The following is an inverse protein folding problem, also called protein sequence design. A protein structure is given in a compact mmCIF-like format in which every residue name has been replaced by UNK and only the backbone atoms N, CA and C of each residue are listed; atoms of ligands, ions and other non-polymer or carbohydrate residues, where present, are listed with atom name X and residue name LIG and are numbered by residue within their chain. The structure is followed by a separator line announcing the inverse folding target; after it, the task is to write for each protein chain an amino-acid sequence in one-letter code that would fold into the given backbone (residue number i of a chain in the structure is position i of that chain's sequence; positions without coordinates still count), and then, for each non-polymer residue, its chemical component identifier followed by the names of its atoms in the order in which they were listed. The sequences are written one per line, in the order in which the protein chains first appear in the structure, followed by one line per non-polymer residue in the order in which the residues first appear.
data_IF_950696180379
#
_entry.id   IF_950696180379
#
_cell.length_a   1.000
_cell.length_b   1.000
_cell.length_c   1.000
_cell.angle_alpha   90.00
_cell.angle_beta   90.00
_cell.angle_gamma   90.00
#
_symmetry.space_group_name_H-M   'P 1'
#
loop_
_entity.id
_entity.type
_entity.pdbx_description
1 polymer ?
#
# COMPACT_ATOMS: atom_id res chain seq x y z
N UNK A 1 -43.57 16.12 47.66
CA UNK A 1 -43.69 15.20 46.46
C UNK A 1 -42.59 16.10 45.91
N UNK A 2 -41.88 17.40 45.48
CA UNK A 2 -41.32 18.23 45.27
C UNK A 2 -40.14 18.31 45.93
N UNK A 3 -40.40 18.63 47.11
CA UNK A 3 -39.28 18.77 48.25
C UNK A 3 -37.96 18.07 48.78
N UNK A 4 -38.29 16.39 48.52
CA UNK A 4 -37.56 15.48 47.95
C UNK A 4 -36.61 15.55 47.10
N UNK A 5 -37.07 16.24 45.95
CA UNK A 5 -36.30 16.34 44.66
C UNK A 5 -34.89 17.15 44.97
N UNK A 6 -34.55 18.26 45.89
CA UNK A 6 -34.03 19.21 46.41
C UNK A 6 -32.91 18.62 47.01
N UNK A 7 -32.87 17.44 47.82
CA UNK A 7 -31.73 16.46 48.60
C UNK A 7 -30.60 16.12 47.72
N UNK A 8 -29.35 17.01 47.93
CA UNK A 8 -28.46 16.29 46.99
C UNK A 8 -27.93 15.20 46.95
N UNK A 9 -28.27 13.79 47.95
CA UNK A 9 -28.51 12.46 47.99
C UNK A 9 -29.24 12.08 47.24
N UNK A 10 -30.45 12.53 46.25
CA UNK A 10 -30.89 11.82 45.41
C UNK A 10 -30.61 12.22 43.73
N UNK A 11 -30.14 13.37 43.95
CA UNK A 11 -29.62 14.29 42.72
C UNK A 11 -27.86 13.22 42.05
N UNK A 12 -27.47 13.14 42.88
CA UNK A 12 -25.74 12.80 42.52
C UNK A 12 -25.87 11.49 41.85
N UNK A 13 -26.78 10.69 42.41
CA UNK A 13 -27.15 9.20 41.89
C UNK A 13 -27.39 9.52 40.29
N UNK A 14 -28.77 10.50 39.79
CA UNK A 14 -28.97 10.10 38.84
C UNK A 14 -27.95 11.03 37.23
N UNK A 15 -27.00 11.87 38.49
CA UNK A 15 -26.17 12.95 37.31
C UNK A 15 -25.02 11.74 37.04
N UNK A 16 -24.36 10.70 38.17
CA UNK A 16 -23.81 9.82 37.70
C UNK A 16 -24.44 8.64 36.86
N UNK A 17 -25.22 8.17 36.79
CA UNK A 17 -26.35 7.59 35.72
C UNK A 17 -26.54 7.90 33.91
N UNK A 18 -26.36 9.13 34.78
CA UNK A 18 -27.05 10.03 32.84
C UNK A 18 -25.20 9.84 32.14
N UNK A 19 -23.92 10.50 33.15
CA UNK A 19 -22.68 10.71 32.87
C UNK A 19 -22.19 9.22 32.02
N UNK A 20 -23.52 8.23 32.69
CA UNK A 20 -22.57 6.29 32.82
C UNK A 20 -23.01 6.10 31.66
N UNK A 21 -24.45 6.68 31.18
CA UNK A 21 -25.18 6.35 30.08
C UNK A 21 -24.67 7.06 28.47
N UNK A 22 -24.12 8.57 28.99
CA UNK A 22 -23.48 9.35 27.75
C UNK A 22 -22.20 8.91 27.73
N UNK A 23 -21.63 8.17 28.81
CA UNK A 23 -20.39 7.40 28.26
C UNK A 23 -20.27 6.21 27.60
N UNK A 24 -21.29 5.75 28.11
CA UNK A 24 -21.65 4.13 27.13
C UNK A 24 -22.07 4.65 25.86
N UNK A 25 -22.89 5.66 25.87
CA UNK A 25 -23.40 5.67 24.46
C UNK A 25 -22.22 7.10 23.46
N UNK A 26 -21.18 7.57 23.88
CA UNK A 26 -19.78 7.97 23.18
C UNK A 26 -19.15 6.77 22.83
N UNK A 27 -19.01 5.89 24.02
CA UNK A 27 -17.98 4.59 23.65
C UNK A 27 -18.92 3.23 22.20
N UNK A 28 -20.08 3.29 22.60
CA UNK A 28 -20.78 2.84 21.24
C UNK A 28 -21.21 4.07 19.90
N UNK A 29 -20.97 4.82 20.12
CA UNK A 29 -20.80 5.87 18.57
C UNK A 29 -19.28 5.67 17.88
N UNK A 30 -18.61 5.90 18.56
CA UNK A 30 -17.15 6.31 18.02
C UNK A 30 -16.86 4.64 17.77
N UNK A 31 -16.55 3.09 18.41
CA UNK A 31 -16.63 2.21 18.14
C UNK A 31 -16.92 1.75 16.88
N UNK A 32 -16.95 2.05 15.82
CA UNK A 32 -16.95 1.60 14.79
C UNK A 32 -15.80 1.06 14.16
N UNK A 33 -15.94 -0.51 13.99
CA UNK A 33 -14.73 -0.86 13.44
C UNK A 33 -14.15 -0.24 11.61
N UNK A 34 -12.89 -0.18 11.66
CA UNK A 34 -12.80 0.63 10.52
C UNK A 34 -13.20 -0.65 9.49
N UNK A 35 -13.67 0.31 8.04
CA UNK A 35 -13.52 -0.70 6.99
C UNK A 35 -12.21 -0.43 6.84
N UNK A 36 -11.80 -1.98 5.94
CA UNK A 36 -10.76 -2.51 5.40
C UNK A 36 -10.68 -3.17 4.05
N UNK A 37 -10.00 -3.10 3.22
CA UNK A 37 -9.96 -3.65 2.13
C UNK A 37 -8.58 -3.70 1.14
N UNK A 38 -8.44 -4.81 0.60
CA UNK A 38 -7.19 -5.01 0.05
C UNK A 38 -7.63 -5.19 -1.49
N UNK A 39 -6.73 -5.09 -2.06
CA UNK A 39 -7.01 -5.26 -3.35
C UNK A 39 -5.76 -5.38 -4.70
N UNK A 40 -5.55 -5.80 -5.55
CA UNK A 40 -4.15 -5.75 -6.44
C UNK A 40 -4.57 -4.79 -7.88
N UNK A 41 -4.07 -3.62 -7.58
CA UNK A 41 -3.96 -3.08 -8.65
C UNK A 41 -2.06 -1.73 -8.95
N UNK A 42 -1.76 -1.78 -10.05
CA UNK A 42 -0.59 -1.04 -10.22
C UNK A 42 0.33 -1.63 -10.05
N UNK A 43 0.29 -2.90 -10.16
CA UNK A 43 1.27 -3.93 -9.87
C UNK A 43 1.86 -3.93 -8.48
N UNK A 44 0.96 -4.23 -7.56
CA UNK A 44 1.27 -4.02 -6.47
C UNK A 44 0.04 -4.66 -5.52
N UNK A 45 0.06 -5.01 -4.30
CA UNK A 45 -0.64 -5.05 -3.43
C UNK A 45 -1.16 -3.76 -2.60
N UNK A 46 -2.67 -3.51 -3.02
CA UNK A 46 -3.16 -2.15 -2.24
C UNK A 46 -4.51 -2.30 -0.59
N UNK A 47 -4.00 -1.73 -0.14
CA UNK A 47 -4.57 -1.81 1.79
C UNK A 47 -4.91 -0.70 1.34
N UNK A 48 -6.54 -0.55 1.87
CA UNK A 48 -7.40 0.65 2.02
C UNK A 48 -7.93 0.78 3.46
N UNK A 49 -7.57 1.60 4.23
CA UNK A 49 -8.06 1.68 5.55
C UNK A 49 -9.14 3.10 5.70
N UNK A 50 -10.47 2.95 6.49
CA UNK A 50 -11.18 4.07 6.52
C UNK A 50 -12.06 3.96 7.96
N UNK A 51 -12.85 4.92 8.36
CA UNK A 51 -13.23 4.79 9.31
C UNK A 51 -14.57 5.89 9.14
N UNK A 52 -15.37 6.02 9.60
CA UNK A 52 -17.04 6.82 9.92
C UNK A 52 -17.67 5.84 8.76
N UNK A 53 -19.04 6.21 9.22
CA UNK A 53 -20.69 5.74 8.86
C UNK A 53 -20.57 5.79 7.06
N UNK A 54 -19.16 6.31 6.26
CA UNK A 54 -19.35 6.31 4.60
C UNK A 54 -18.33 5.48 4.73
N UNK A 55 -17.23 5.00 5.29
CA UNK A 55 -15.84 4.02 5.32
C UNK A 55 -16.17 3.22 4.27
N UNK A 56 -16.96 2.27 4.33
CA UNK A 56 -17.50 1.61 2.98
C UNK A 56 -17.50 1.85 1.26
N UNK A 57 -18.30 3.24 1.27
CA UNK A 57 -18.54 3.61 0.19
C UNK A 57 -17.23 4.39 -0.25
N UNK A 58 -16.74 5.06 0.70
CA UNK A 58 -15.23 5.92 0.40
C UNK A 58 -14.15 4.67 -0.16
N UNK A 59 -14.28 3.44 0.22
CA UNK A 59 -12.87 2.61 -0.20
C UNK A 59 -13.62 1.96 -1.51
N UNK A 60 -15.01 2.14 -1.48
CA UNK A 60 -15.13 1.11 -3.22
C UNK A 60 -15.13 2.53 -4.15
N UNK A 61 -15.11 3.76 -3.89
CA UNK A 61 -14.97 4.95 -5.11
C UNK A 61 -13.41 5.31 -4.67
N UNK A 62 -12.72 4.94 -4.05
CA UNK A 62 -11.05 4.97 -4.19
C UNK A 62 -10.82 3.40 -5.01
N UNK A 63 -11.47 2.70 -4.41
CA UNK A 63 -10.50 1.53 -5.52
C UNK A 63 -11.34 1.38 -6.76
N UNK A 64 -12.74 1.86 -7.12
CA UNK A 64 -13.13 1.74 -8.52
C UNK A 64 -12.01 3.15 -9.33
N UNK A 65 -11.76 3.87 -8.48
CA UNK A 65 -10.78 5.37 -9.18
C UNK A 65 -9.34 4.43 -9.14
N UNK A 66 -8.80 3.82 -8.66
CA UNK A 66 -7.65 3.37 -8.57
C UNK A 66 -7.39 2.09 -9.65
N UNK A 67 -8.37 0.94 -9.86
CA UNK A 67 -8.50 0.16 -11.00
C UNK A 67 -8.77 1.13 -12.20
N UNK A 68 -9.22 1.94 -12.63
CA UNK A 68 -9.36 3.02 -13.62
C UNK A 68 -7.82 3.93 -14.09
N UNK A 69 -7.15 3.74 -12.82
CA UNK A 69 -6.27 4.23 -13.32
C UNK A 69 -5.00 3.18 -13.86
N UNK A 70 -4.67 2.19 -13.51
CA UNK A 70 -4.24 0.83 -13.59
C UNK A 70 -4.40 0.33 -15.03
N UNK A 71 -5.69 0.43 -15.60
CA UNK A 71 -6.33 -0.25 -16.72
C UNK A 71 -5.75 0.81 -17.56
N UNK A 72 -5.84 2.39 -17.37
CA UNK A 72 -5.03 3.21 -18.39
C UNK A 72 -3.87 3.28 -18.55
N UNK A 73 -2.73 3.11 -17.20
CA UNK A 73 -1.61 3.48 -17.41
C UNK A 73 -0.85 2.44 -17.14
N UNK A 74 -1.18 1.14 -16.79
CA UNK A 74 -0.42 0.18 -16.98
C UNK A 74 0.42 -0.47 -18.27
N UNK A 75 1.65 -0.75 -18.13
CA UNK A 75 2.28 -1.42 -19.90
C UNK A 75 2.04 -2.87 -19.87
N UNK A 76 1.22 -3.38 -18.76
CA UNK A 76 1.61 -4.82 -18.42
C UNK A 76 -0.11 -5.03 -19.28
N UNK A 77 -1.26 -4.09 -19.57
CA UNK A 77 -2.12 -4.47 -19.93
C UNK A 77 -2.20 -4.02 -21.56
N UNK A 78 -2.44 -4.60 -22.66
CA UNK A 78 -2.46 -4.35 -23.53
C UNK A 78 -3.31 -3.20 -24.57
N UNK A 79 -4.48 -3.11 -23.98
CA UNK A 79 -4.87 -1.94 -24.15
C UNK A 79 -4.93 -0.85 -23.23
N UNK A 80 -4.43 -0.59 -22.50
CA UNK A 80 -4.27 0.69 -21.82
C UNK A 80 -3.38 2.22 -22.79
N UNK A 81 -3.99 3.25 -22.29
CA UNK A 81 -3.46 4.64 -23.00
C UNK A 81 -1.97 4.26 -23.18
N UNK A 82 -1.16 4.05 -22.00
CA UNK A 82 0.17 3.96 -22.47
C UNK A 82 0.95 2.89 -23.22
N UNK A 83 0.30 2.02 -23.40
CA UNK A 83 0.52 0.75 -24.13
C UNK A 83 0.51 1.36 -25.88
N UNK A 84 -0.96 1.45 -25.77
CA UNK A 84 -1.29 2.18 -26.92
C UNK A 84 0.16 3.61 -27.73
N UNK A 85 0.51 4.38 -26.47
CA UNK A 85 1.48 5.28 -26.95
C UNK A 85 2.59 4.79 -27.07
N UNK A 86 3.13 3.74 -26.53
CA UNK A 86 4.02 3.01 -26.79
C UNK A 86 4.24 2.12 -28.18
N UNK A 87 3.23 1.50 -28.49
CA UNK A 87 3.05 0.66 -29.87
C UNK A 87 3.16 1.94 -31.34
N UNK A 88 2.39 3.25 -30.90
CA UNK A 88 2.71 3.98 -31.78
C UNK A 88 3.68 4.50 -31.62
N UNK A 89 4.27 4.29 -31.18
CA UNK A 89 5.72 5.46 -30.90
C UNK A 89 6.36 5.58 -32.95
N UNK A 90 6.71 6.70 -32.98
CA UNK A 90 7.46 7.24 -34.29
C UNK A 90 6.10 7.62 -35.43
N UNK A 91 4.80 7.12 -34.89
CA UNK A 91 4.18 6.76 -36.15
C UNK A 91 2.74 7.91 -36.56
N UNK A 92 2.19 7.64 -34.85
CA UNK A 92 0.78 8.73 -34.65
C UNK A 92 1.02 9.11 -33.76
N UNK A 93 -0.08 10.28 -33.33
CA UNK A 93 -0.33 10.67 -31.94
C UNK A 93 -1.38 10.02 -31.73
N UNK A 94 -1.56 9.74 -30.34
CA UNK A 94 -2.58 9.19 -29.34
C UNK A 94 -3.36 9.81 -28.44
N UNK A 95 -4.70 10.29 -28.79
CA UNK A 95 -5.66 10.83 -27.80
C UNK A 95 -5.37 9.60 -26.76
N UNK A 96 -5.45 10.79 -24.94
CA UNK A 96 -5.42 10.13 -23.93
C UNK A 96 -6.63 10.45 -22.94
N UNK A 97 -6.95 10.13 -22.04
CA UNK A 97 -7.31 10.86 -21.18
C UNK A 97 -6.74 11.94 -19.83
N UNK A 98 -7.70 12.92 -19.58
CA UNK A 98 -7.09 13.78 -18.51
C UNK A 98 -5.74 13.45 -17.90
N UNK A 99 -6.35 12.37 -17.06
CA UNK A 99 -5.15 11.93 -16.15
C UNK A 99 -4.21 10.98 -16.90
N UNK A 100 -4.14 10.50 -17.37
CA UNK A 100 -2.86 9.77 -18.43
C UNK A 100 -2.30 11.46 -18.85
N UNK A 101 -2.91 12.52 -19.37
CA UNK A 101 -1.82 13.28 -19.97
C UNK A 101 -1.48 14.40 -18.98
N UNK A 102 -2.28 14.39 -17.80
CA UNK A 102 -1.41 15.19 -16.65
C UNK A 102 -0.17 14.62 -16.06
N UNK A 103 -0.27 13.07 -16.22
CA UNK A 103 0.51 12.28 -15.22
C UNK A 103 1.86 12.61 -16.40
N UNK A 104 1.87 12.05 -17.81
CA UNK A 104 3.00 12.20 -18.72
C UNK A 104 3.33 13.89 -18.74
N UNK A 105 2.32 14.86 -18.69
CA UNK A 105 2.96 16.34 -18.49
C UNK A 105 3.73 16.62 -16.97
N UNK A 106 3.30 15.91 -15.87
CA UNK A 106 4.10 16.04 -14.89
C UNK A 106 5.49 15.17 -14.96
N UNK A 107 5.56 13.97 -15.55
CA UNK A 107 6.82 13.10 -16.11
C UNK A 107 7.58 14.33 -16.72
N UNK A 108 7.28 14.59 -17.91
CA UNK A 108 7.86 15.70 -18.58
C UNK A 108 8.29 16.89 -18.05
N UNK A 109 7.56 17.80 -17.10
CA UNK A 109 8.23 18.85 -15.98
C UNK A 109 9.14 18.24 -15.13
N UNK A 110 9.13 16.84 -14.26
CA UNK A 110 10.20 16.66 -13.70
C UNK A 110 11.60 15.81 -14.08
N UNK A 111 11.73 15.50 -15.60
CA UNK A 111 12.52 15.39 -16.15
C UNK A 111 13.13 16.68 -16.83
N UNK A 112 12.77 17.83 -16.79
CA UNK A 112 13.68 18.64 -17.09
C UNK A 112 14.21 19.58 -15.77
N UNK A 113 13.16 19.55 -14.65
CA UNK A 113 13.73 19.36 -13.28
C UNK A 113 14.81 18.95 -13.09
N UNK A 114 15.25 17.87 -13.34
CA UNK A 114 16.10 16.73 -12.84
C UNK A 114 17.15 16.52 -14.08
N UNK A 115 17.32 17.45 -14.80
CA UNK A 115 17.89 17.90 -16.01
C UNK A 115 18.15 16.41 -16.61
N UNK A 116 17.09 15.40 -17.13
CA UNK A 116 17.02 14.00 -17.15
C UNK A 116 17.60 13.35 -17.25
N UNK A 117 17.66 13.35 -15.38
CA UNK A 117 18.61 12.10 -14.40
C UNK A 117 17.02 10.99 -14.12
N UNK A 118 15.99 11.77 -14.36
CA UNK A 118 14.25 11.28 -14.46
C UNK A 118 14.21 11.31 -15.51
N UNK A 119 14.15 10.12 -16.41
CA UNK A 119 13.29 10.07 -18.00
C UNK A 119 12.09 9.27 -18.29
N UNK A 120 11.57 9.82 -18.32
CA UNK A 120 9.95 8.22 -18.61
C UNK A 120 10.38 7.65 -20.29
N UNK A 121 11.03 8.05 -20.53
CA UNK A 121 11.17 7.62 -21.83
C UNK A 121 12.43 6.42 -21.87
N UNK A 122 12.92 5.68 -20.60
CA UNK A 122 13.65 4.85 -19.93
C UNK A 122 13.11 3.61 -20.78
N UNK A 123 11.56 3.35 -21.52
CA UNK A 123 11.48 1.74 -21.30
C UNK A 123 12.57 0.97 -22.42
N UNK A 124 13.15 1.28 -23.41
CA UNK A 124 13.81 0.65 -24.30
C UNK A 124 15.11 -0.15 -23.09
N UNK A 125 15.02 0.82 -22.39
CA UNK A 125 16.41 0.24 -21.20
C UNK A 125 16.23 -1.00 -20.53
N UNK A 126 14.75 -0.41 -19.72
CA UNK A 126 14.47 -1.31 -18.87
C UNK A 126 13.97 -2.54 -19.35
N UNK A 127 13.37 -2.50 -20.24
CA UNK A 127 12.97 -3.98 -21.55
C UNK A 127 14.32 -4.74 -21.42
N UNK A 128 15.65 -4.09 -21.93
CA UNK A 128 16.53 -5.11 -22.12
C UNK A 128 16.87 -5.90 -20.78
N UNK A 129 16.61 -4.63 -19.59
CA UNK A 129 17.61 -5.65 -18.57
C UNK A 129 16.14 -7.09 -18.61
N UNK A 130 15.09 -6.73 -18.84
CA UNK A 130 13.89 -7.26 -18.27
C UNK A 130 13.64 -8.07 -17.06
N UNK A 131 13.62 -6.99 -16.12
CA UNK A 131 13.85 -6.94 -14.74
C UNK A 131 12.31 -7.06 -14.24
N UNK A 132 11.96 -8.25 -13.68
CA UNK A 132 10.80 -8.89 -13.17
C UNK A 132 9.92 -9.81 -14.16
N UNK A 133 10.68 -10.30 -15.05
CA UNK A 133 10.46 -11.23 -16.18
C UNK A 133 11.24 -12.56 -15.24
N UNK A 134 10.91 -13.90 -16.26
CA UNK A 134 11.77 -14.80 -16.02
C UNK A 134 13.10 -14.59 -16.81
N UNK A 135 13.43 -13.84 -17.58
CA UNK A 135 14.31 -13.70 -18.72
C UNK A 135 14.80 -12.79 -18.08
N UNK A 136 15.90 -12.44 -16.73
CA UNK A 136 16.62 -11.53 -16.36
C UNK A 136 17.93 -11.80 -16.89
N UNK A 137 18.86 -10.84 -17.71
CA UNK A 137 20.24 -10.91 -17.87
C UNK A 137 20.44 -9.85 -18.57
N UNK A 138 22.04 -10.19 -18.11
CA UNK A 138 22.59 -8.42 -18.48
C UNK A 138 23.10 -8.16 -19.88
N UNK A 139 22.23 -7.38 -20.60
CA UNK A 139 22.18 -7.28 -21.90
C UNK A 139 23.79 -6.91 -22.31
N UNK A 140 24.18 -7.33 -23.47
CA UNK A 140 25.22 -6.53 -24.39
C UNK A 140 25.32 -4.93 -24.36
N UNK A 141 26.66 -4.71 -24.23
CA UNK A 141 26.40 -2.89 -24.25
C UNK A 141 26.17 -2.36 -25.92
N UNK A 142 26.11 -3.06 -26.62
CA UNK A 142 25.90 -2.96 -28.17
C UNK A 142 24.49 -2.60 -28.06
N UNK A 143 23.31 -3.33 -27.54
CA UNK A 143 22.20 -3.11 -27.29
C UNK A 143 21.98 -2.02 -26.17
N UNK A 144 22.43 -1.60 -25.48
CA UNK A 144 22.26 -0.91 -24.26
C UNK A 144 22.54 0.54 -25.27
N UNK A 145 23.45 0.76 -25.47
CA UNK A 145 24.09 1.77 -26.57
C UNK A 145 23.05 2.21 -27.85
N UNK A 146 22.03 1.04 -28.23
CA UNK A 146 21.40 1.02 -29.15
C UNK A 146 20.28 2.13 -28.75
N UNK A 147 19.82 1.27 -27.21
CA UNK A 147 18.31 1.52 -26.33
C UNK A 147 18.95 3.11 -25.92
N UNK A 148 19.67 3.51 -25.62
CA UNK A 148 20.10 4.62 -25.19
C UNK A 148 19.76 5.97 -25.71
N UNK A 149 19.96 5.52 -27.18
CA UNK A 149 19.53 7.14 -28.36
C UNK A 149 17.89 7.30 -28.13
N UNK A 150 17.19 5.95 -27.74
CA UNK A 150 15.48 6.03 -27.74
C UNK A 150 15.12 6.98 -26.66
N UNK A 151 16.35 7.12 -25.48
CA UNK A 151 16.03 7.67 -24.22
C UNK A 151 16.55 9.36 -24.03
N UNK A 152 15.36 9.84 -24.83
CA UNK A 152 15.36 11.55 -24.40
C UNK A 152 13.50 11.75 -23.93
N UNK A 153 13.07 12.58 -22.88
CA UNK A 153 11.77 12.92 -22.80
C UNK A 153 11.75 14.32 -23.25
N UNK A 154 12.50 14.65 -24.52
CA UNK A 154 12.27 16.20 -25.29
C UNK A 154 11.47 15.60 -26.29
N UNK A 155 11.62 13.94 -26.81
CA UNK A 155 10.99 13.76 -27.57
C UNK A 155 9.11 13.28 -27.46
N UNK A 156 8.86 13.52 -26.21
CA UNK A 156 7.61 13.81 -25.93
C UNK A 156 6.72 14.69 -26.13
N UNK A 157 6.15 14.54 -27.17
CA UNK A 157 5.18 15.89 -27.90
C UNK A 157 3.77 15.67 -27.43
N UNK A 158 3.77 16.61 -26.81
CA UNK A 158 1.95 17.27 -25.96
C UNK A 158 1.58 17.90 -26.11
N UNK A 159 0.28 17.69 -26.70
CA UNK A 159 -1.14 18.79 -27.22
C UNK A 159 -2.00 18.85 -26.07
N UNK A 160 -2.25 19.49 -25.70
CA UNK A 160 -3.06 20.16 -24.22
C UNK A 160 -4.59 20.58 -24.72
N UNK A 161 -4.51 21.31 -26.01
CA UNK A 161 -5.80 21.24 -26.66
C UNK A 161 -7.03 20.14 -26.85
N UNK A 162 -6.38 18.96 -27.79
CA UNK A 162 -6.59 17.49 -27.69
C UNK A 162 -6.47 16.29 -27.05
N UNK A 163 -6.02 16.50 -25.72
CA UNK A 163 -5.57 15.49 -25.17
C UNK A 163 -4.14 14.43 -25.54
N UNK A 164 -3.92 14.80 -26.86
CA UNK A 164 -2.79 14.01 -27.54
C UNK A 164 -1.60 13.71 -26.79
N UNK A 165 -0.58 12.74 -27.07
CA UNK A 165 0.57 12.63 -26.91
C UNK A 165 1.23 11.66 -28.29
N UNK A 166 2.54 12.18 -28.00
CA UNK A 166 3.01 11.54 -29.26
C UNK A 166 4.78 11.49 -29.01
N UNK A 167 5.46 10.23 -29.45
CA UNK A 167 6.47 9.79 -29.61
C UNK A 167 7.28 9.83 -30.43
N UNK A 168 7.90 10.50 -30.49
CA UNK A 168 9.00 11.13 -31.98
C UNK A 168 9.36 10.29 -33.01
N UNK A 169 10.53 9.41 -32.11
CA UNK A 169 11.13 8.11 -32.63
C UNK A 169 10.25 6.96 -32.77
N UNK A 170 10.77 5.83 -33.96
CA UNK A 170 10.23 4.74 -33.59
C UNK A 170 10.46 3.66 -32.67
N UNK A 171 10.37 3.15 -31.71
CA UNK A 171 11.00 2.27 -30.33
C UNK A 171 11.21 2.78 -29.32
N UNK A 172 11.15 4.32 -29.31
CA UNK A 172 10.61 4.46 -28.11
C UNK A 172 9.88 4.38 -27.11
N UNK A 173 9.99 4.32 -25.64
CA UNK A 173 8.59 3.50 -24.82
C UNK A 173 8.63 4.26 -23.48
N UNK A 174 7.58 4.72 -23.06
CA UNK A 174 7.07 5.21 -22.03
C UNK A 174 7.11 3.96 -21.00
N UNK A 175 8.18 4.67 -19.64
CA UNK A 175 8.03 3.75 -18.42
C UNK A 175 7.45 4.20 -17.16
N UNK A 176 6.88 3.08 -16.06
CA UNK A 176 6.44 2.75 -15.43
C UNK A 176 6.41 3.99 -14.12
N UNK A 177 7.34 4.61 -14.15
CA UNK A 177 7.66 5.75 -13.21
C UNK A 177 6.66 7.02 -12.74
N UNK A 178 5.28 6.59 -13.07
CA UNK A 178 4.42 7.73 -13.28
C UNK A 178 3.54 7.52 -12.42
N UNK A 179 2.84 6.12 -12.58
CA UNK A 179 1.72 5.17 -11.93
C UNK A 179 1.49 5.42 -10.13
N UNK A 180 2.41 5.71 -9.06
CA UNK A 180 2.24 5.97 -8.03
C UNK A 180 1.78 7.75 -7.56
N UNK A 181 2.54 8.54 -8.31
CA UNK A 181 2.44 9.69 -8.26
C UNK A 181 0.90 10.20 -8.86
N UNK A 182 -0.38 10.07 -8.92
CA UNK A 182 -1.53 10.30 -9.20
C UNK A 182 -1.64 9.53 -7.83
N UNK A 183 -1.70 8.26 -7.95
CA UNK A 183 -2.49 8.15 -6.32
C UNK A 183 -2.45 8.76 -5.40
N UNK A 184 -0.97 9.18 -5.01
CA UNK A 184 -0.85 10.29 -4.07
C UNK A 184 -2.01 11.00 -3.99
N UNK A 185 -1.90 11.89 -5.30
CA UNK A 185 -2.54 12.91 -5.35
C UNK A 185 -4.17 12.99 -5.39
N UNK A 186 -4.81 11.84 -5.96
CA UNK A 186 -6.33 11.53 -5.80
C UNK A 186 -6.59 11.26 -4.97
N UNK A 187 -5.54 10.42 -3.76
CA UNK A 187 -5.78 10.29 -2.87
C UNK A 187 -6.69 11.18 -2.04
N UNK A 188 -7.64 11.36 -0.99
CA UNK A 188 -8.29 12.52 -0.60
C UNK A 188 -8.20 13.16 0.26
N UNK A 189 -6.89 13.59 0.34
CA UNK A 189 -5.93 14.34 1.24
C UNK A 189 -6.69 15.75 0.71
N UNK A 190 -6.85 15.92 -0.87
CA UNK A 190 -7.13 17.62 -1.05
C UNK A 190 -9.22 17.53 -1.00
N UNK A 191 -9.63 16.31 -0.84
CA UNK A 191 -11.37 16.34 -1.04
C UNK A 191 -11.84 15.74 0.38
N UNK A 192 -11.20 15.79 1.37
CA UNK A 192 -11.85 15.49 2.92
C UNK A 192 -12.40 16.87 3.35
N UNK A 193 -13.72 16.59 2.99
CA UNK A 193 -14.66 17.56 3.71
C UNK A 193 -14.63 17.05 5.05
N UNK A 194 -14.11 17.86 6.29
CA UNK A 194 -14.65 17.30 7.59
C UNK A 194 -15.75 18.37 7.62
N UNK A 195 -16.57 17.92 8.23
CA UNK A 195 -18.52 18.17 8.60
C UNK A 195 -18.48 18.37 10.05
N UNK A 196 -18.36 19.44 10.95
CA UNK A 196 -18.88 19.69 12.52
C UNK A 196 -20.21 20.45 12.42
N UNK A 197 -21.43 19.59 13.02
CA UNK A 197 -22.26 20.08 13.07
C UNK A 197 -23.28 20.34 11.81
N UNK A 198 -22.91 19.67 10.59
CA UNK A 198 -23.50 19.62 8.94
C UNK A 198 -22.85 20.95 8.63
N UNK A 199 -21.87 22.07 9.06
CA UNK A 199 -20.85 23.20 8.23
C UNK A 199 -19.96 22.36 7.74
N UNK A 200 -19.51 22.75 6.46
CA UNK A 200 -18.15 22.27 6.05
C UNK A 200 -17.37 23.35 6.51
N UNK A 201 -15.96 22.23 6.94
CA UNK A 201 -14.96 23.04 8.07
C UNK A 201 -13.55 23.00 7.36
N UNK A 202 -13.00 23.97 7.51
CA UNK A 202 -11.71 24.01 6.31
C UNK A 202 -10.70 23.32 7.23
N UNK A 203 -10.03 22.42 6.42
CA UNK A 203 -9.28 21.46 7.07
C UNK A 203 -7.83 22.17 7.56
N UNK A 204 -7.82 23.45 7.19
CA UNK A 204 -6.27 24.44 8.32
C UNK A 204 -6.89 24.81 9.59
N UNK A 205 -8.56 25.14 9.55
CA UNK A 205 -9.38 25.22 10.92
C UNK A 205 -8.95 24.29 11.72
N UNK A 206 -9.20 23.23 11.46
CA UNK A 206 -9.59 21.80 12.23
C UNK A 206 -8.14 21.67 12.61
N UNK A 207 -6.79 21.72 12.68
CA UNK A 207 -5.42 21.71 12.84
C UNK A 207 -5.11 23.03 13.61
N UNK A 208 -5.77 24.27 13.74
CA UNK A 208 -5.60 24.80 14.50
C UNK A 208 -6.17 25.18 15.73
N UNK A 209 -7.51 24.83 15.37
CA UNK A 209 -8.33 24.27 16.86
C UNK A 209 -8.21 22.72 17.86
N UNK A 210 -7.35 21.85 17.16
CA UNK A 210 -6.84 20.89 17.50
C UNK A 210 -5.10 21.21 18.48
N UNK A 211 -4.64 22.09 17.89
CA UNK A 211 -3.38 22.32 18.12
C UNK A 211 -4.12 23.26 19.44
N UNK A 212 -4.89 24.05 19.65
CA UNK A 212 -5.13 25.07 20.42
C UNK A 212 -6.00 24.71 21.55
N UNK A 213 -6.77 23.13 21.55
CA UNK A 213 -7.33 22.45 22.24
C UNK A 213 -6.32 21.57 23.21
N UNK A 214 -5.34 21.39 22.16
CA UNK A 214 -3.98 20.37 22.86
C UNK A 214 -3.24 21.04 23.55
N UNK A 215 -3.04 22.75 23.44
CA UNK A 215 -2.09 23.39 24.45
C UNK A 215 -3.27 23.83 25.66
N UNK A 216 -4.85 24.09 25.55
CA UNK A 216 -5.52 24.35 26.83
C UNK A 216 -5.47 23.24 27.49
N UNK A 217 -5.64 22.29 26.58
CA UNK A 217 -5.36 21.17 28.22
C UNK A 217 -4.30 20.89 28.81
N UNK A 218 -2.89 21.05 27.80
CA UNK A 218 -1.48 21.30 28.54
C UNK A 218 -1.39 22.18 29.85
N UNK A 219 -2.09 23.17 29.51
CA UNK A 219 -1.69 24.94 30.14
C UNK A 219 -2.88 24.67 31.24
N UNK A 220 -3.86 23.66 31.16
CA UNK A 220 -4.59 23.50 32.37
C UNK A 220 -4.23 22.52 33.07
N UNK A 221 -3.63 21.63 32.62
CA UNK A 221 -2.52 20.27 33.16
C UNK A 221 -1.60 20.90 34.10
N UNK A 222 -0.96 21.97 33.60
CA UNK A 222 0.04 22.76 34.28
C UNK A 222 -0.08 23.70 35.37
N UNK A 223 -1.16 24.15 35.97
CA UNK A 223 -1.34 24.69 36.68
C UNK A 223 -2.24 23.40 38.00
N UNK A 224 -2.34 22.35 37.43
CA UNK A 224 -2.50 21.30 38.52
C UNK A 224 -1.08 21.00 38.66
N UNK A 225 -0.34 20.68 37.95
CA UNK A 225 1.37 20.02 38.10
C UNK A 225 2.02 20.97 38.84
N UNK A 226 1.41 22.29 39.69
CA UNK A 226 2.98 23.19 39.71
C UNK A 226 2.93 22.74 41.09
N UNK A 227 2.87 21.96 42.15
CA UNK A 227 2.72 21.02 43.59
C UNK A 227 3.95 20.16 43.79
N UNK A 228 5.09 19.80 42.67
CA UNK A 228 5.82 18.89 43.16
C UNK A 228 7.13 19.46 42.17
N UNK A 229 8.33 20.12 42.48
CA UNK A 229 9.63 20.41 42.20
C UNK A 229 10.01 19.38 41.16
N UNK A 230 11.03 19.82 40.45
CA UNK A 230 12.34 19.90 39.78
C UNK A 230 12.55 18.42 39.70
N UNK A 231 13.30 18.21 38.59
CA UNK A 231 14.55 17.51 38.25
C UNK A 231 14.64 16.39 36.91
N UNK A 232 15.44 17.17 36.09
CA UNK A 232 15.67 17.18 34.63
C UNK A 232 15.36 15.62 33.86
N UNK A 233 14.66 15.49 32.85
CA UNK A 233 14.08 14.60 31.90
C UNK A 233 15.78 14.66 31.05
N UNK A 234 16.45 13.81 31.56
CA UNK A 234 17.61 13.10 30.08
C UNK A 234 16.89 12.58 29.16
N UNK A 235 17.23 12.79 27.65
CA UNK A 235 17.38 12.42 26.42
C UNK A 235 18.23 11.28 26.18
N UNK A 236 17.30 9.92 26.18
CA UNK A 236 17.54 8.32 25.52
C UNK A 236 16.76 7.82 25.50
N UNK A 237 15.76 7.65 24.23
CA UNK A 237 15.03 6.82 23.74
C UNK A 237 16.03 6.04 22.94
N UNK A 238 17.20 5.30 23.19
CA UNK A 238 17.62 4.26 22.29
C UNK A 238 16.99 3.15 22.38
N UNK A 239 16.22 3.11 20.86
CA UNK A 239 15.62 1.77 20.50
C UNK A 239 16.59 0.39 20.87
N UNK A 240 15.61 -0.24 21.84
CA UNK A 240 16.26 -1.53 21.96
C UNK A 240 16.20 -2.48 20.74
N UNK A 241 17.02 -2.92 20.32
CA UNK A 241 17.22 -4.02 19.12
C UNK A 241 17.14 -5.12 20.26
N UNK A 242 16.07 -5.59 20.39
CA UNK A 242 15.55 -6.97 20.58
C UNK A 242 16.16 -8.15 19.66
N UNK A 243 17.37 -8.61 20.09
CA UNK A 243 17.83 -9.65 19.60
C UNK A 243 17.36 -10.95 19.58
N UNK A 244 16.10 -11.28 18.99
CA UNK A 244 15.58 -12.95 19.53
C UNK A 244 16.57 -13.56 18.80
N UNK A 245 17.33 -14.40 19.66
CA UNK A 245 17.85 -15.61 19.30
C UNK A 245 17.26 -16.60 18.58
N UNK A 246 17.91 -17.82 18.17
CA UNK A 246 16.84 -18.62 17.48
C UNK A 246 15.21 -19.47 18.11
N UNK A 247 14.32 -19.31 18.22
CA UNK A 247 13.32 -20.18 19.18
C UNK A 247 13.46 -21.84 18.30
N UNK A 248 13.68 -22.41 19.08
CA UNK A 248 13.70 -24.00 19.27
C UNK A 248 12.64 -25.05 19.59
N UNK A 249 11.84 -25.78 18.99
CA UNK A 249 10.69 -26.51 18.98
C UNK A 249 9.35 -25.94 19.02
N UNK A 250 8.64 -25.55 17.87
CA UNK A 250 7.20 -24.93 17.95
C UNK A 250 6.28 -25.81 17.33
N UNK A 251 6.96 -27.25 16.80
CA UNK A 251 6.15 -27.37 15.78
C UNK A 251 5.87 -28.91 16.35
N UNK A 252 5.44 -29.61 16.44
CA UNK A 252 5.28 -31.16 16.12
C UNK A 252 5.53 -32.18 14.81
N UNK A 253 6.26 -32.94 14.80
CA UNK A 253 7.03 -33.32 13.44
C UNK A 253 5.66 -34.03 13.00
N UNK A 254 5.64 -34.06 11.50
CA UNK A 254 4.44 -34.45 10.79
C UNK A 254 4.40 -33.90 9.37
N UNK A 255 3.94 -34.39 8.55
CA UNK A 255 3.70 -33.72 7.78
C UNK A 255 2.06 -33.44 7.23
N UNK A 256 2.01 -31.61 6.82
CA UNK A 256 0.91 -30.84 7.00
C UNK A 256 0.84 -30.51 5.47
N UNK A 257 -0.94 -30.10 5.07
CA UNK A 257 -0.88 -29.68 3.77
C UNK A 257 -1.73 -28.50 4.47
N UNK A 258 -1.29 -27.25 3.37
CA UNK A 258 -1.88 -26.26 3.52
C UNK A 258 -2.76 -25.71 2.41
N UNK A 259 -3.53 -24.83 2.43
CA UNK A 259 -3.65 -24.67 1.03
C UNK A 259 -4.18 -22.57 1.07
N UNK A 260 -3.98 -22.11 0.11
CA UNK A 260 -4.30 -20.27 0.36
C UNK A 260 -4.61 -20.15 -1.23
N UNK A 261 -5.03 -18.79 -0.85
CA UNK A 261 -5.13 -18.03 -2.66
C UNK A 261 -3.87 -17.66 -3.18
N UNK A 262 -3.74 -18.43 -4.39
CA UNK A 262 -2.64 -17.65 -5.50
C UNK A 262 -2.85 -16.38 -5.77
N UNK A 263 -2.36 -15.79 -7.10
CA UNK A 263 -2.73 -14.45 -7.93
C UNK A 263 -4.09 -15.61 -9.19
N UNK A 264 -4.04 -16.40 -9.10
CA UNK A 264 -4.64 -16.88 -10.70
C UNK A 264 -5.47 -18.23 -9.59
N UNK A 265 -5.07 -18.79 -8.79
CA UNK A 265 -5.13 -20.19 -8.10
C UNK A 265 -5.59 -20.30 -6.38
N UNK A 266 -6.10 -21.10 -6.14
CA UNK A 266 -5.33 -21.63 -4.98
C UNK A 266 -4.21 -22.45 -5.24
N UNK A 267 -2.78 -22.28 -3.92
CA UNK A 267 -2.40 -22.76 -3.85
C UNK A 267 -1.96 -24.01 -2.69
N UNK A 268 -1.84 -25.23 -3.17
CA UNK A 268 -1.66 -26.08 -1.87
C UNK A 268 0.06 -26.50 -1.82
N UNK A 269 0.02 -26.55 -0.48
CA UNK A 269 1.86 -27.35 -0.05
C UNK A 269 1.33 -28.48 0.62
N UNK A 270 2.18 -28.65 0.82
CA UNK A 270 2.78 -30.22 2.20
C UNK A 270 3.75 -29.46 2.68
N UNK A 271 4.27 -29.65 4.07
CA UNK A 271 4.77 -28.85 4.67
C UNK A 271 5.64 -30.08 6.07
N UNK A 272 6.85 -30.52 5.71
CA UNK A 272 7.17 -31.66 6.36
C UNK A 272 8.48 -31.28 7.75
N UNK A 273 8.01 -31.52 8.44
CA UNK A 273 8.33 -31.03 10.01
C UNK A 273 8.96 -32.48 10.58
N UNK A 274 10.34 -31.86 10.85
CA UNK A 274 11.09 -33.47 11.91
C UNK A 274 12.38 -32.47 12.84
N UNK A 275 12.48 -33.04 13.90
CA UNK A 275 13.27 -32.30 15.01
C UNK A 275 12.12 -31.06 15.20
N UNK A 276 11.58 -31.01 15.16
CA UNK A 276 10.42 -29.38 15.52
C UNK A 276 11.23 -28.50 14.44
N UNK A 277 11.45 -28.69 13.41
CA UNK A 277 11.87 -28.22 12.34
C UNK A 277 11.26 -28.50 10.61
N UNK A 278 11.21 -27.24 10.05
CA UNK A 278 10.42 -27.24 8.58
C UNK A 278 11.79 -27.67 8.12
N UNK A 279 11.47 -29.13 7.32
CA UNK A 279 12.84 -29.99 6.80
C UNK A 279 12.27 -29.92 5.39
N UNK A 280 11.12 -29.84 4.75
CA UNK A 280 10.23 -30.00 3.42
C UNK A 280 9.44 -29.03 3.09
N UNK A 281 8.98 -28.59 2.10
CA UNK A 281 7.69 -27.67 1.71
C UNK A 281 7.89 -27.78 0.30
N UNK A 282 6.78 -29.20 -0.40
CA UNK A 282 6.61 -29.24 -1.63
C UNK A 282 5.41 -28.66 -2.29
N UNK A 283 5.16 -28.37 -2.98
CA UNK A 283 4.20 -27.50 -4.32
C UNK A 283 3.10 -28.75 -4.33
N UNK A 284 2.14 -28.75 -4.03
CA UNK A 284 0.68 -29.94 -4.32
C UNK A 284 0.39 -29.77 -5.64
N UNK A 285 -0.01 -28.18 -5.74
CA UNK A 285 -1.11 -27.78 -6.86
C UNK A 285 -0.63 -26.56 -7.22
N UNK A 286 -0.30 -25.79 -7.67
CA UNK A 286 -0.54 -24.01 -8.51
C UNK A 286 -1.02 -23.98 -9.93
N UNK A 287 -1.41 -23.16 -9.91
CA UNK A 287 -1.96 -22.98 -11.54
C UNK A 287 -1.25 -21.22 -11.80
N UNK A 288 -0.20 -20.89 -11.44
CA UNK A 288 -0.08 -19.74 -11.80
C UNK A 288 0.39 -19.36 -13.09
N UNK A 289 0.45 -18.15 -14.00
CA UNK A 289 0.42 -17.94 -15.82
C UNK A 289 1.89 -17.15 -15.26
N UNK A 290 2.16 -16.67 -14.60
CA UNK A 290 3.76 -16.31 -14.83
C UNK A 290 4.32 -15.82 -13.12
N UNK A 291 5.78 -15.80 -13.23
CA UNK A 291 6.16 -15.90 -11.65
C UNK A 291 6.68 -16.93 -11.00
N UNK A 292 6.33 -18.51 -11.53
CA UNK A 292 6.68 -19.49 -11.32
C UNK A 292 7.90 -19.93 -10.64
N UNK A 293 9.11 -18.97 -10.80
CA UNK A 293 10.33 -19.17 -9.65
C UNK A 293 10.15 -18.54 -8.14
N UNK A 294 8.80 -18.00 -8.02
CA UNK A 294 8.28 -18.39 -6.66
C UNK A 294 8.46 -19.76 -6.04
N UNK A 295 7.60 -20.86 -6.49
CA UNK A 295 7.60 -22.01 -6.14
C UNK A 295 9.26 -23.04 -5.81
N UNK A 296 10.13 -22.07 -5.86
CA UNK A 296 11.56 -22.85 -6.14
C UNK A 296 12.13 -21.48 -4.91
N UNK A 297 11.73 -20.19 -4.97
CA UNK A 297 12.77 -19.11 -3.57
C UNK A 297 11.87 -19.43 -2.76
N UNK A 298 10.65 -19.11 -2.93
CA UNK A 298 9.79 -18.98 -1.47
C UNK A 298 10.04 -20.23 -0.29
N UNK A 299 9.75 -21.29 -1.11
CA UNK A 299 9.49 -22.50 0.15
C UNK A 299 11.47 -22.76 0.56
N UNK A 300 12.55 -22.61 -0.41
CA UNK A 300 13.95 -22.06 0.33
C UNK A 300 14.12 -21.01 1.16
N UNK A 301 14.06 -19.88 0.82
CA UNK A 301 13.94 -19.06 2.08
C UNK A 301 12.81 -19.28 3.28
N UNK A 302 11.97 -19.95 3.32
CA UNK A 302 11.23 -20.16 4.59
C UNK A 302 11.88 -21.37 4.94
N UNK A 303 12.63 -22.44 4.69
CA UNK A 303 13.17 -23.50 5.29
C UNK A 303 14.87 -22.91 5.81
N UNK A 304 15.07 -21.40 5.02
CA UNK A 304 16.21 -21.50 5.32
C UNK A 304 16.56 -20.61 6.41
N UNK A 305 15.57 -19.81 6.72
CA UNK A 305 14.69 -18.75 7.60
C UNK A 305 14.28 -19.03 8.80
N UNK A 306 13.89 -20.70 8.50
CA UNK A 306 12.85 -20.93 9.39
C UNK A 306 11.22 -20.45 9.80
N UNK A 307 11.20 -19.55 8.77
CA UNK A 307 10.00 -18.99 9.14
C UNK A 307 9.15 -18.23 7.72
N UNK A 308 7.66 -18.47 8.55
CA UNK A 308 6.94 -17.67 6.97
C UNK A 308 6.86 -16.65 6.61
N UNK A 309 7.50 -15.63 7.45
CA UNK A 309 7.77 -13.91 7.70
C UNK A 309 9.39 -13.73 6.44
N UNK A 310 8.83 -14.38 5.05
CA UNK A 310 9.95 -14.06 4.08
C UNK A 310 9.85 -13.06 3.43
N UNK A 311 10.56 -12.79 2.24
CA UNK A 311 10.33 -11.20 1.30
C UNK A 311 9.65 -12.05 0.02
N UNK A 312 8.67 -11.29 -0.66
CA UNK A 312 8.24 -11.61 -1.79
C UNK A 312 8.73 -11.46 -2.75
N UNK A 313 9.00 -12.50 -3.98
CA UNK A 313 9.59 -12.60 -4.68
C UNK A 313 8.73 -11.37 -5.98
N UNK A 314 9.60 -10.43 -6.35
CA UNK A 314 9.34 -9.52 -7.52
C UNK A 314 8.98 -9.58 -8.56
N UNK A 315 7.45 -9.36 -9.03
CA UNK A 315 7.07 -9.68 -9.67
C UNK A 315 5.65 -10.97 -9.92
N UNK A 316 5.85 -11.31 -7.92
CA UNK A 316 4.67 -12.57 -8.15
C UNK A 316 4.58 -12.42 -6.37
N UNK A 317 3.87 -10.97 -6.38
CA UNK A 317 3.83 -10.96 -5.08
C UNK A 317 2.66 -11.56 -4.63
N UNK A 318 1.49 -11.68 -4.86
CA UNK A 318 0.30 -12.30 -4.75
C UNK A 318 0.81 -13.61 -4.42
N UNK A 319 1.54 -14.37 -5.24
CA UNK A 319 2.09 -15.77 -5.42
C UNK A 319 2.99 -16.20 -4.51
N UNK A 320 3.99 -15.30 -3.99
CA UNK A 320 4.61 -15.15 -2.67
C UNK A 320 3.50 -15.24 -1.58
N UNK A 321 2.75 -14.64 -1.31
CA UNK A 321 2.06 -14.58 -0.33
C UNK A 321 1.08 -15.30 -0.11
N UNK A 322 0.50 -16.10 -1.34
CA UNK A 322 0.05 -17.29 -1.17
C UNK A 322 0.39 -18.64 -0.84
N UNK A 323 1.65 -18.65 -1.29
CA UNK A 323 2.72 -19.84 -0.77
C UNK A 323 3.00 -19.61 0.75
N UNK A 324 3.50 -18.31 0.92
CA UNK A 324 3.89 -17.80 2.38
C UNK A 324 2.44 -18.49 3.49
N UNK A 325 1.33 -18.47 3.18
CA UNK A 325 0.11 -18.18 3.90
C UNK A 325 -0.13 -19.97 3.61
N UNK A 326 -0.14 -20.57 2.37
CA UNK A 326 -0.24 -22.10 2.67
C UNK A 326 0.35 -22.91 3.48
N UNK A 327 2.03 -22.59 3.63
CA UNK A 327 2.37 -22.64 4.38
C UNK A 327 2.31 -22.82 5.50
N UNK A 328 1.92 -21.10 6.11
CA UNK A 328 1.56 -20.74 8.01
C UNK A 328 0.42 -21.49 7.86
N UNK A 329 -0.90 -21.96 7.14
CA UNK A 329 -1.88 -23.08 7.15
C UNK A 329 -1.94 -24.25 8.03
N UNK A 330 -0.19 -24.96 6.63
CA UNK A 330 0.08 -26.34 7.29
C UNK A 330 0.44 -26.07 8.58
N UNK A 331 1.42 -24.79 9.11
CA UNK A 331 2.05 -25.18 10.02
C UNK A 331 1.23 -24.58 11.51
N UNK A 332 -0.13 -24.22 11.12
CA UNK A 332 -0.72 -23.95 11.93
C UNK A 332 -1.85 -25.35 12.52
N UNK A 333 -1.49 -26.24 11.80
CA UNK A 333 -2.02 -27.51 12.30
C UNK A 333 -1.10 -28.20 13.23
N UNK A 334 0.49 -28.00 12.94
CA UNK A 334 1.43 -28.71 13.75
C UNK A 334 1.80 -27.88 14.99
N UNK A 335 1.49 -26.78 15.44
CA UNK A 335 1.13 -25.69 16.48
C UNK A 335 1.15 -27.40 18.29
N UNK A 336 2.09 -27.05 18.92
CA UNK A 336 1.77 -27.84 20.38
C UNK A 336 0.60 -26.58 20.99
#
# INVERSE_FOLDING_TARGET
MIRLLQQPEFVVPFILVFIFVLTLYFKTYNNKPPTLRQFYALGTVIQLKAYGSKSNKAIEEATHRLNMIDDKMSLFKKNSEVSNINENAGISSCKVSKDTYFVIKKAVKYSKLSEGTFDPTIGPITSLWAIGTANVKIPDKTLINSALKLVNYKDIILNEKDYTVKLKSKGQKIDKCINCFKCIDTCPRKNTQATIFNEKVNPLLLSAVAIAAFTGLNSIGSTISRNNTDGSVQNSSAISVNNNKPQQNEYKDGTYTGSAHGKNSDIKVSVTVKGGKISNIEILSANESKGKQVFDVVPKEIIDNQSTKVDAVSGATLSSKGVMEAVNNALNESKK
#
